data_IF_543311315138
#
_entry.id   IF_543311315138
#
_cell.length_a   1.000
_cell.length_b   1.000
_cell.length_c   1.000
_cell.angle_alpha   90.00
_cell.angle_beta   90.00
_cell.angle_gamma   90.00
#
_symmetry.space_group_name_H-M   'P 1'
#
loop_
_entity.id
_entity.type
_entity.pdbx_description
1 polymer ?
#
# COMPACT_ATOMS: atom_id res chain seq x y z
N UNK A 1 6.75 -7.97 14.80
CA UNK A 1 5.27 -8.73 15.30
C UNK A 1 4.76 -7.67 16.05
N UNK A 2 3.41 -7.49 14.89
CA UNK A 2 2.06 -6.76 15.39
C UNK A 2 1.93 -6.58 16.81
N UNK A 3 0.89 -5.68 17.33
CA UNK A 3 1.23 -5.91 18.81
C UNK A 3 0.27 -6.37 19.21
N UNK A 4 -0.48 -7.67 19.67
CA UNK A 4 -1.23 -8.39 20.08
C UNK A 4 -2.85 -7.88 19.98
N UNK A 5 -3.52 -8.51 19.06
CA UNK A 5 -5.10 -8.47 18.65
C UNK A 5 -5.47 -8.14 20.08
N UNK A 6 -6.07 -7.14 20.11
CA UNK A 6 -7.06 -6.57 21.40
C UNK A 6 -8.18 -6.87 21.20
N UNK A 7 -9.12 -7.77 22.19
CA UNK A 7 -9.99 -8.17 22.18
C UNK A 7 -10.93 -7.08 22.37
N UNK A 8 -12.58 -7.22 21.53
CA UNK A 8 -12.90 -6.20 21.46
C UNK A 8 -14.39 -7.02 22.20
N UNK A 9 -15.37 -6.67 23.03
CA UNK A 9 -16.20 -7.92 23.55
C UNK A 9 -17.79 -6.81 22.04
N UNK A 10 -18.35 -7.77 21.92
CA UNK A 10 -19.57 -7.21 21.75
C UNK A 10 -20.30 -6.88 22.40
N UNK A 11 -21.33 -5.48 22.39
CA UNK A 11 -21.76 -4.97 23.23
C UNK A 11 -21.78 -4.63 24.40
N UNK A 12 -20.41 -4.10 24.49
CA UNK A 12 -19.55 -3.22 25.81
C UNK A 12 -18.83 -2.61 25.38
N UNK A 13 -19.37 -1.04 26.35
CA UNK A 13 -18.96 -0.38 26.00
C UNK A 13 -17.11 0.16 25.90
N UNK A 14 -16.18 0.07 25.18
CA UNK A 14 -15.13 0.42 25.11
C UNK A 14 -14.55 1.69 24.84
N UNK A 15 -13.26 2.24 25.92
CA UNK A 15 -13.16 3.40 25.76
C UNK A 15 -11.78 3.46 24.73
N UNK A 16 -11.71 4.87 23.72
CA UNK A 16 -10.60 4.74 22.68
C UNK A 16 -10.06 6.16 23.13
N UNK A 17 -9.04 6.13 22.71
CA UNK A 17 -8.50 7.21 23.06
C UNK A 17 -6.83 7.64 22.17
N UNK A 18 -7.49 8.82 20.94
CA UNK A 18 -6.43 8.70 20.04
C UNK A 18 -5.45 10.38 20.58
N UNK A 19 -4.07 10.12 20.53
CA UNK A 19 -3.29 11.46 20.19
C UNK A 19 -2.30 11.38 19.01
N UNK A 20 -2.91 12.67 18.43
CA UNK A 20 -2.26 13.03 17.77
C UNK A 20 -1.15 14.39 17.72
N UNK A 21 0.35 14.49 16.92
CA UNK A 21 1.09 15.64 17.22
C UNK A 21 1.91 15.71 16.19
N UNK A 22 1.70 16.39 15.19
CA UNK A 22 2.47 16.94 14.29
C UNK A 22 1.88 15.37 13.36
N UNK A 23 2.76 14.86 12.54
CA UNK A 23 2.88 13.64 11.87
C UNK A 23 2.89 12.43 12.69
N UNK A 24 2.43 12.46 14.33
CA UNK A 24 2.41 10.98 14.87
C UNK A 24 1.41 10.88 15.35
N UNK A 25 0.75 9.61 16.07
CA UNK A 25 -0.08 9.29 16.38
C UNK A 25 -0.16 7.98 17.42
N UNK A 26 -1.05 8.35 18.37
CA UNK A 26 -0.87 6.97 18.88
C UNK A 26 -2.73 6.72 19.85
N UNK A 27 -2.62 5.37 19.40
CA UNK A 27 -4.37 4.74 19.88
C UNK A 27 -3.73 3.72 21.39
N UNK A 28 -4.89 4.07 22.25
CA UNK A 28 -5.17 3.41 23.00
C UNK A 28 -6.22 3.05 23.39
N UNK A 29 -6.68 1.80 23.95
CA UNK A 29 -8.01 0.87 23.93
C UNK A 29 -8.36 0.64 25.43
N UNK A 30 -9.25 0.73 26.20
CA UNK A 30 -10.01 0.47 27.12
C UNK A 30 -8.98 1.17 28.13
N UNK A 31 -8.24 0.93 29.29
CA UNK A 31 -7.81 1.34 30.40
C UNK A 31 -6.05 1.48 30.18
N UNK A 32 -5.71 1.24 28.88
CA UNK A 32 -4.36 1.02 28.61
C UNK A 32 -3.52 2.39 29.07
N UNK A 33 -2.24 2.37 29.45
CA UNK A 33 -1.63 3.41 29.73
C UNK A 33 -0.16 3.56 28.49
N UNK A 34 0.07 2.24 27.97
CA UNK A 34 0.84 2.12 26.54
C UNK A 34 -0.01 2.39 25.57
N UNK A 35 -0.01 3.02 24.30
CA UNK A 35 -0.64 3.01 22.92
C UNK A 35 -0.65 1.33 22.37
N UNK A 36 -1.78 1.43 22.24
CA UNK A 36 -2.13 -0.32 21.48
C UNK A 36 -1.78 -0.29 19.91
N UNK A 37 -1.26 1.20 19.40
CA UNK A 37 -0.57 1.06 18.10
C UNK A 37 0.06 2.48 18.40
N UNK A 38 0.81 2.44 17.90
CA UNK A 38 1.93 3.74 18.05
C UNK A 38 2.26 4.11 16.13
N UNK A 39 2.17 5.22 15.83
CA UNK A 39 2.14 5.90 14.49
C UNK A 39 3.71 6.62 14.20
N UNK A 40 4.44 6.17 14.35
CA UNK A 40 6.15 7.23 14.04
C UNK A 40 6.04 8.26 12.67
N UNK A 41 4.92 8.02 11.80
CA UNK A 41 4.97 9.13 10.79
C UNK A 41 3.54 8.92 10.08
N UNK A 42 2.76 9.53 10.21
CA UNK A 42 1.48 9.68 9.40
C UNK A 42 2.04 10.16 8.27
N UNK A 43 1.26 9.33 7.00
CA UNK A 43 1.85 9.56 5.22
C UNK A 43 1.71 11.04 5.29
N UNK A 44 0.61 11.77 6.06
CA UNK A 44 0.42 13.25 4.78
C UNK A 44 0.55 14.38 6.10
N UNK A 45 1.16 15.57 5.23
CA UNK A 45 1.30 16.48 6.37
C UNK A 45 0.33 16.56 7.27
N UNK A 46 0.40 17.41 8.31
CA UNK A 46 -0.79 17.96 9.15
C UNK A 46 -1.48 18.84 8.21
N UNK A 47 -3.03 19.03 8.42
CA UNK A 47 -3.96 19.50 7.91
C UNK A 47 -5.44 19.53 8.43
N UNK A 48 -5.92 20.86 9.08
CA UNK A 48 -7.02 20.84 9.70
C UNK A 48 -8.26 20.08 8.63
N UNK A 49 -9.06 19.24 9.52
CA UNK A 49 -9.95 18.17 8.47
C UNK A 49 -11.33 18.24 10.10
N UNK A 50 -12.06 17.05 9.10
CA UNK A 50 -13.20 16.91 10.56
C UNK A 50 -12.83 15.63 11.06
N UNK A 51 -13.58 15.37 11.91
CA UNK A 51 -13.50 13.80 12.87
C UNK A 51 -15.00 13.32 12.50
N UNK A 52 -15.15 12.21 12.15
CA UNK A 52 -16.40 11.61 11.51
C UNK A 52 -16.29 9.89 12.37
N UNK A 53 -17.47 9.71 12.86
CA UNK A 53 -17.79 8.64 13.42
C UNK A 53 -18.92 7.95 12.29
N UNK A 54 -18.50 6.34 12.62
CA UNK A 54 -19.54 6.04 11.18
C UNK A 54 -19.51 4.67 11.59
N UNK A 55 -20.39 3.80 10.99
CA UNK A 55 -20.83 2.58 11.32
C UNK A 55 -20.92 1.94 10.00
N UNK A 56 -20.66 0.70 9.81
CA UNK A 56 -20.85 0.12 8.61
C UNK A 56 -21.60 -1.12 8.55
N UNK A 57 -22.81 -1.46 7.78
CA UNK A 57 -23.45 -2.24 7.94
C UNK A 57 -23.56 -3.00 6.15
N UNK A 58 -22.51 -3.97 6.12
CA UNK A 58 -22.87 -4.67 5.04
C UNK A 58 -24.02 -4.91 4.07
N UNK A 59 -23.77 -4.88 2.74
CA UNK A 59 -25.48 -4.81 1.65
C UNK A 59 -25.85 -6.26 2.22
N UNK A 60 -27.04 -6.50 2.34
CA UNK A 60 -28.18 -7.70 2.17
C UNK A 60 -27.74 -8.46 3.54
N UNK A 61 -27.23 -7.62 4.51
CA UNK A 61 -27.44 -7.73 5.88
C UNK A 61 -28.57 -7.52 6.94
N UNK A 62 -29.37 -8.10 6.95
CA UNK A 62 -30.36 -7.16 8.17
C UNK A 62 -29.99 -6.78 9.42
N UNK A 63 -30.12 -5.78 9.82
CA UNK A 63 -29.75 -4.93 10.59
C UNK A 63 -30.98 -5.00 12.00
N UNK A 64 -30.38 -5.26 12.74
CA UNK A 64 -31.80 -5.25 13.99
C UNK A 64 -30.56 -4.15 15.16
N UNK A 65 -31.82 -2.63 15.06
CA UNK A 65 -30.79 -1.75 15.74
C UNK A 65 -29.86 -0.99 15.66
N UNK A 66 -29.32 -0.33 16.08
CA UNK A 66 -27.84 0.79 16.29
C UNK A 66 -26.78 -0.30 15.26
N UNK A 67 -26.11 0.10 14.94
CA UNK A 67 -24.91 -0.64 14.12
C UNK A 67 -23.57 -0.01 14.92
N UNK A 68 -23.52 0.88 15.18
CA UNK A 68 -22.77 1.64 16.37
C UNK A 68 -23.20 2.32 17.10
N UNK A 69 -22.58 1.88 17.97
CA UNK A 69 -22.98 3.36 19.67
C UNK A 69 -22.01 3.99 19.63
N UNK A 70 -22.21 5.43 20.02
CA UNK A 70 -21.04 6.77 20.31
C UNK A 70 -21.53 7.13 21.44
N UNK A 71 -20.51 7.49 22.64
CA UNK A 71 -21.17 8.33 23.72
C UNK A 71 -19.34 8.85 24.14
N UNK A 72 -19.45 9.80 25.09
CA UNK A 72 -19.01 10.27 25.80
C UNK A 72 -17.53 11.02 24.85
N UNK A 73 -17.79 11.65 23.69
CA UNK A 73 -16.83 11.82 22.46
C UNK A 73 -16.39 13.09 22.97
N UNK A 74 -15.24 13.14 23.89
CA UNK A 74 -14.50 14.51 24.04
C UNK A 74 -13.48 14.76 23.36
N UNK A 75 -13.24 16.13 22.55
CA UNK A 75 -11.54 16.89 21.46
C UNK A 75 -11.36 17.85 22.60
N UNK A 76 -9.66 17.55 22.82
CA UNK A 76 -9.29 18.28 23.03
C UNK A 76 -7.76 18.65 22.50
N UNK A 77 -7.21 19.94 22.59
CA UNK A 77 -6.21 20.73 21.56
C UNK A 77 -5.07 20.72 22.46
N UNK A 78 -5.00 20.61 23.81
CA UNK A 78 -3.78 20.95 24.54
C UNK A 78 -3.21 20.19 25.70
N UNK A 79 -3.60 18.57 24.71
CA UNK A 79 -2.72 17.56 25.78
C UNK A 79 -2.31 17.10 25.00
N UNK A 80 -0.63 16.89 25.70
CA UNK A 80 0.51 16.35 25.87
C UNK A 80 0.92 14.67 25.68
N UNK A 81 1.91 14.27 24.63
CA UNK A 81 1.84 13.02 24.91
C UNK A 81 3.67 12.97 24.50
N UNK A 82 4.35 12.25 24.83
CA UNK A 82 5.35 11.96 24.99
C UNK A 82 5.97 11.01 24.29
N UNK A 83 5.82 11.00 22.47
CA UNK A 83 6.13 10.46 21.54
C UNK A 83 7.16 9.98 21.14
N UNK A 84 8.47 10.66 21.56
CA UNK A 84 10.15 9.93 21.91
C UNK A 84 10.13 8.92 22.95
N UNK A 85 9.55 9.22 24.04
CA UNK A 85 9.68 8.21 25.01
C UNK A 85 9.21 6.80 24.77
N UNK A 86 7.52 7.16 24.08
CA UNK A 86 7.10 6.19 23.46
C UNK A 86 7.58 5.30 22.53
N UNK A 87 8.41 5.68 21.86
CA UNK A 87 9.12 5.27 20.28
C UNK A 87 10.10 4.33 21.09
N UNK A 88 10.88 5.08 21.89
CA UNK A 88 12.06 4.28 22.38
C UNK A 88 11.62 3.02 23.41
N UNK A 89 10.61 2.65 23.72
CA UNK A 89 10.20 1.92 24.14
C UNK A 89 9.38 0.39 23.45
N UNK A 90 9.43 1.31 22.16
CA UNK A 90 8.59 -0.06 20.82
C UNK A 90 9.74 -1.08 20.65
N UNK A 91 9.66 -2.09 21.01
CA UNK A 91 10.87 -2.87 20.17
C UNK A 91 10.72 -2.40 18.96
N UNK A 92 12.38 -2.31 18.59
CA UNK A 92 12.60 -1.72 17.38
C UNK A 92 12.36 -3.25 16.35
N UNK A 93 11.11 -3.07 15.47
CA UNK A 93 10.76 -4.58 15.22
C UNK A 93 11.96 -4.95 13.75
N UNK A 94 13.12 -5.62 14.22
CA UNK A 94 13.65 -5.93 13.49
C UNK A 94 13.25 -6.48 12.06
N UNK A 95 13.17 -5.53 11.32
CA UNK A 95 13.05 -5.42 9.65
C UNK A 95 12.06 -4.11 9.33
N UNK A 96 11.53 -3.16 10.54
CA UNK A 96 10.96 -1.88 9.28
C UNK A 96 12.63 -1.21 8.98
N UNK A 97 12.93 -1.28 7.72
CA UNK A 97 13.85 0.17 7.32
C UNK A 97 14.22 1.13 7.86
N UNK A 98 15.04 1.65 8.61
CA UNK A 98 15.35 2.93 8.99
C UNK A 98 15.42 3.48 7.35
N UNK A 99 15.01 4.45 6.60
CA UNK A 99 14.44 5.94 5.98
C UNK A 99 16.22 5.73 5.01
N UNK A 100 17.21 5.32 6.36
CA UNK A 100 18.85 5.56 5.64
C UNK A 100 19.26 3.85 5.51
N UNK A 101 18.20 2.84 5.00
CA UNK A 101 18.96 1.66 5.24
C UNK A 101 17.76 1.06 4.07
N UNK A 102 17.44 1.61 3.25
CA UNK A 102 16.85 0.99 2.11
C UNK A 102 17.92 0.55 1.02
N UNK A 103 17.83 -0.91 0.40
CA UNK A 103 19.23 -1.16 0.15
C UNK A 103 18.62 -0.76 -1.48
N UNK A 104 19.44 -0.01 -2.33
CA UNK A 104 19.70 0.58 -3.32
C UNK A 104 18.85 -0.05 -4.81
N UNK A 105 18.47 -1.68 -4.11
CA UNK A 105 17.83 -2.49 -4.69
C UNK A 105 16.32 -2.04 -4.69
N UNK A 106 15.70 -1.31 -4.08
CA UNK A 106 13.95 -0.81 -3.78
C UNK A 106 14.00 -0.25 -5.46
N UNK A 107 12.68 0.03 -5.61
CA UNK A 107 12.16 0.52 -7.06
C UNK A 107 12.02 1.91 -6.06
N UNK A 108 13.00 3.25 -6.52
CA UNK A 108 12.90 4.79 -5.54
C UNK A 108 11.80 5.38 -6.85
N UNK A 109 11.10 4.76 -7.72
CA UNK A 109 10.25 5.69 -8.73
C UNK A 109 9.68 4.92 -9.52
N UNK A 110 8.48 5.37 -10.12
CA UNK A 110 7.91 5.01 -11.36
C UNK A 110 7.25 5.20 -12.52
N UNK A 111 7.02 5.40 -13.28
CA UNK A 111 6.49 6.11 -14.22
C UNK A 111 5.09 6.00 -14.60
N UNK A 112 3.91 6.54 -14.57
CA UNK A 112 2.34 5.79 -14.60
C UNK A 112 1.87 6.49 -16.00
N UNK A 113 1.25 5.38 -16.33
CA UNK A 113 0.02 6.42 -17.07
C UNK A 113 -1.40 7.13 -16.16
N UNK A 114 -1.99 7.33 -17.20
CA UNK A 114 -2.87 7.59 -16.95
C UNK A 114 -4.12 6.29 -16.74
N UNK A 115 -5.33 6.40 -15.74
CA UNK A 115 -6.05 5.48 -15.49
C UNK A 115 -6.64 5.24 -16.25
N UNK A 116 -7.19 4.03 -17.05
CA UNK A 116 -8.18 3.49 -17.69
C UNK A 116 -9.07 2.00 -17.00
N UNK A 117 -10.28 1.91 -18.04
CA UNK A 117 -11.32 0.42 -17.54
C UNK A 117 -10.57 -0.23 -17.74
N UNK A 118 -10.46 -1.31 -17.14
CA UNK A 118 -10.20 -2.45 -18.16
C UNK A 118 -11.11 -3.31 -18.33
N UNK A 119 -11.48 -3.69 -19.78
CA UNK A 119 -12.31 -4.90 -20.29
C UNK A 119 -12.56 -5.58 -19.67
N UNK A 120 -11.33 -6.58 -18.65
CA UNK A 120 -11.77 -7.63 -18.19
C UNK A 120 -10.37 -7.41 -16.90
N UNK A 121 -10.73 -7.71 -15.67
CA UNK A 121 -9.69 -8.06 -14.36
C UNK A 121 -9.16 -8.61 -14.85
N UNK A 122 -8.48 -9.79 -15.93
CA UNK A 122 -7.54 -10.19 -16.63
C UNK A 122 -6.59 -9.37 -17.67
N UNK A 123 -6.27 -8.59 -16.92
CA UNK A 123 -5.61 -7.73 -18.15
C UNK A 123 -4.49 -8.25 -18.39
N UNK A 124 -4.27 -9.42 -19.86
CA UNK A 124 -3.27 -10.20 -20.43
C UNK A 124 -2.13 -9.96 -21.30
N UNK A 125 -2.61 -8.64 -22.14
CA UNK A 125 -2.28 -7.61 -23.27
C UNK A 125 -1.69 -6.66 -22.69
N UNK A 126 -0.44 -6.02 -22.85
CA UNK A 126 -0.14 -4.40 -22.23
C UNK A 126 -1.31 -3.58 -22.80
N UNK A 127 -2.10 -2.55 -22.50
CA UNK A 127 -2.72 -1.60 -23.03
C UNK A 127 -1.59 -0.67 -24.16
N UNK A 128 -2.45 -0.15 -25.02
CA UNK A 128 -1.75 0.52 -26.13
C UNK A 128 -1.39 1.64 -25.56
N UNK A 129 -0.65 2.64 -26.59
CA UNK A 129 -0.36 4.13 -26.33
C UNK A 129 -1.74 4.90 -26.41
N UNK A 130 -2.77 4.40 -27.02
CA UNK A 130 -3.76 5.67 -27.25
C UNK A 130 -4.64 5.24 -25.69
N UNK A 131 -4.65 4.23 -24.67
CA UNK A 131 -5.03 4.09 -24.16
C UNK A 131 -4.33 4.31 -22.65
N UNK A 132 -3.20 4.13 -22.56
CA UNK A 132 -2.53 4.52 -21.22
C UNK A 132 -2.23 5.98 -21.52
N UNK A 133 -1.59 6.52 -22.62
CA UNK A 133 -1.39 8.21 -22.96
C UNK A 133 0.34 8.36 -22.38
N UNK A 134 0.59 9.46 -22.10
CA UNK A 134 1.69 9.77 -21.49
C UNK A 134 1.79 9.20 -20.33
N UNK A 135 3.30 9.28 -19.86
CA UNK A 135 3.93 8.46 -18.81
C UNK A 135 4.19 9.67 -17.79
N UNK A 136 4.11 9.48 -16.70
CA UNK A 136 4.03 10.29 -15.58
C UNK A 136 4.96 10.04 -14.44
N UNK A 137 6.82 10.78 -14.49
CA UNK A 137 7.59 10.12 -13.07
C UNK A 137 6.74 10.43 -12.17
N UNK A 138 7.28 9.69 -10.90
CA UNK A 138 6.69 9.82 -9.50
C UNK A 138 7.45 9.15 -8.25
N UNK A 139 8.11 9.97 -7.26
CA UNK A 139 8.90 9.10 -6.78
C UNK A 139 8.35 8.41 -5.56
N UNK A 140 8.68 7.46 -4.84
CA UNK A 140 8.13 6.15 -3.96
C UNK A 140 8.59 6.84 -2.54
N UNK A 141 7.61 6.64 -1.90
CA UNK A 141 7.67 6.92 -0.27
C UNK A 141 9.02 5.93 0.04
N UNK A 142 9.82 6.65 1.54
CA UNK A 142 10.76 5.96 1.37
C UNK A 142 10.83 4.35 1.71
N UNK A 143 9.78 3.63 2.18
CA UNK A 143 9.70 2.51 1.83
C UNK A 143 9.31 1.29 1.23
N UNK A 144 9.87 2.76 -0.32
CA UNK A 144 9.50 2.09 -1.88
C UNK A 144 8.00 1.65 -1.98
N UNK A 145 6.97 1.88 -1.24
CA UNK A 145 5.49 2.21 -1.69
C UNK A 145 5.12 3.46 -2.61
N UNK A 146 4.59 3.21 -3.72
CA UNK A 146 4.04 4.23 -4.48
C UNK A 146 2.37 4.52 -4.53
N UNK A 147 1.84 5.30 -3.97
CA UNK A 147 0.68 5.76 -3.97
C UNK A 147 -0.43 5.63 -5.38
N UNK A 148 -0.82 5.14 -5.95
CA UNK A 148 -1.21 5.45 -7.10
C UNK A 148 -2.24 6.43 -7.17
N UNK A 149 -2.90 6.19 -6.47
CA UNK A 149 -4.40 7.32 -6.17
C UNK A 149 -4.24 8.39 -5.65
N UNK A 150 -3.20 8.88 -5.58
CA UNK A 150 -2.92 10.09 -4.88
C UNK A 150 -2.29 10.87 -6.92
N UNK A 151 -1.72 10.15 -7.46
CA UNK A 151 -1.18 10.64 -8.73
C UNK A 151 -2.76 10.48 -10.12
N UNK A 152 -3.30 9.85 -10.01
CA UNK A 152 -4.07 8.97 -10.82
C UNK A 152 -5.40 9.25 -10.89
N UNK A 153 -6.17 9.71 -11.27
CA UNK A 153 -7.66 10.21 -11.18
C UNK A 153 -8.26 8.70 -11.14
N UNK A 154 -8.90 8.64 -10.25
CA UNK A 154 -10.13 7.06 -11.15
C UNK A 154 -10.94 7.91 -11.87
N UNK A 155 -11.30 7.03 -12.87
CA UNK A 155 -12.44 7.26 -13.73
C UNK A 155 -14.46 6.76 -12.89
N UNK A 156 -14.57 8.38 -12.90
CA UNK A 156 -16.12 8.10 -12.04
C UNK A 156 -16.83 7.05 -12.65
N UNK A 157 -18.04 6.37 -12.05
CA UNK A 157 -18.67 5.25 -11.86
C UNK A 157 -17.98 3.95 -12.29
N UNK A 158 -16.48 3.82 -12.01
CA UNK A 158 -15.77 2.42 -12.44
C UNK A 158 -16.04 1.63 -10.92
N UNK A 159 -16.21 0.19 -11.79
CA UNK A 159 -16.09 -0.95 -10.35
C UNK A 159 -14.31 -1.11 -10.23
N UNK A 160 -13.78 -0.99 -11.16
CA UNK A 160 -12.35 -1.41 -11.23
C UNK A 160 -11.94 -0.47 -12.12
N UNK A 161 -10.57 0.25 -11.31
CA UNK A 161 -9.45 1.15 -12.57
C UNK A 161 -7.94 0.55 -12.54
N UNK A 162 -7.96 0.77 -14.01
CA UNK A 162 -6.20 0.14 -13.69
C UNK A 162 -4.93 1.09 -14.24
N UNK A 163 -3.90 0.88 -13.99
CA UNK A 163 -3.10 2.07 -15.11
C UNK A 163 -1.75 1.22 -15.00
N UNK A 164 -0.83 1.70 -15.80
CA UNK A 164 0.49 0.85 -15.92
C UNK A 164 1.65 1.48 -15.03
N UNK A 165 2.39 0.79 -13.96
CA UNK A 165 3.88 1.36 -13.79
C UNK A 165 4.90 0.92 -14.70
N UNK A 166 5.84 1.85 -15.08
CA UNK A 166 6.93 1.27 -15.45
C UNK A 166 8.40 2.03 -15.23
N UNK A 167 9.09 1.14 -15.19
CA UNK A 167 10.64 1.17 -15.24
C UNK A 167 10.97 0.81 -16.13
N UNK A 168 12.81 1.35 -16.71
CA UNK A 168 13.69 0.68 -17.31
C UNK A 168 14.73 0.01 -16.50
N UNK A 169 15.06 -1.31 -16.81
CA UNK A 169 15.96 -2.08 -16.05
C UNK A 169 17.10 -2.46 -16.88
N UNK A 170 18.41 -1.71 -16.70
CA UNK A 170 19.68 -2.06 -17.42
C UNK A 170 19.85 -3.23 -16.19
N UNK A 171 20.58 -4.26 -17.34
CA UNK A 171 21.04 -5.93 -17.11
C UNK A 171 22.36 -5.79 -17.25
N UNK A 172 23.41 -6.00 -16.60
CA UNK A 172 24.72 -6.26 -16.53
C UNK A 172 25.19 -7.86 -17.85
N UNK A 173 24.13 -8.69 -17.88
CA UNK A 173 24.00 -9.93 -18.29
C UNK A 173 22.25 -10.58 -18.43
N UNK A 174 22.45 -11.32 -19.61
CA UNK A 174 21.24 -12.03 -19.62
C UNK A 174 21.15 -12.91 -18.69
N UNK A 175 19.75 -13.38 -18.29
CA UNK A 175 19.50 -13.83 -16.75
C UNK A 175 18.62 -14.11 -16.44
N UNK A 176 18.22 -14.74 -15.26
CA UNK A 176 16.52 -14.28 -14.46
C UNK A 176 16.95 -14.05 -12.97
N UNK A 177 16.25 -12.92 -12.70
CA UNK A 177 16.37 -11.85 -11.98
C UNK A 177 15.32 -12.28 -11.27
N UNK A 178 15.92 -12.31 -9.57
CA UNK A 178 14.57 -12.36 -8.50
C UNK A 178 13.80 -10.74 -7.99
N UNK A 179 12.24 -10.43 -8.44
CA UNK A 179 11.94 -9.71 -8.27
C UNK A 179 10.85 -9.28 -7.45
N UNK A 180 10.27 -8.84 -6.47
CA UNK A 180 9.52 -8.83 -5.05
C UNK A 180 8.56 -7.68 -5.21
N UNK A 181 7.69 -8.22 -5.64
CA UNK A 181 6.68 -7.19 -5.63
C UNK A 181 5.61 -7.27 -4.81
N UNK A 182 4.82 -6.25 -4.39
CA UNK A 182 3.90 -5.56 -3.50
C UNK A 182 2.75 -5.16 -4.67
N UNK A 183 1.75 -5.45 -4.89
CA UNK A 183 0.47 -4.65 -5.31
C UNK A 183 -0.55 -4.58 -4.79
N UNK A 184 -1.40 -3.57 -5.22
CA UNK A 184 -3.11 -3.39 -5.17
C UNK A 184 -3.58 -4.06 -5.78
N UNK A 185 -4.73 -5.56 -5.20
CA UNK A 185 -5.46 -6.02 -5.91
C UNK A 185 -5.35 -6.74 -6.83
N UNK A 186 -4.95 -6.74 -8.30
CA UNK A 186 -4.45 -7.54 -9.05
C UNK A 186 -3.60 -6.82 -10.11
N UNK A 187 -2.22 -7.89 -10.12
CA UNK A 187 -1.25 -7.20 -10.73
C UNK A 187 -1.09 -7.90 -12.59
N UNK A 188 -0.61 -7.48 -13.25
CA UNK A 188 0.22 -8.20 -14.55
C UNK A 188 1.10 -7.75 -14.68
N UNK A 189 2.78 -8.64 -14.62
CA UNK A 189 3.83 -7.82 -15.02
C UNK A 189 4.34 -8.55 -16.36
N UNK A 190 4.62 -7.45 -16.92
CA UNK A 190 5.57 -7.77 -18.23
C UNK A 190 6.97 -7.04 -18.40
N UNK A 191 7.40 -8.69 -19.12
CA UNK A 191 9.17 -7.60 -19.45
C UNK A 191 9.10 -7.70 -21.02
N UNK A 192 9.51 -6.79 -21.42
CA UNK A 192 9.61 -6.42 -23.00
C UNK A 192 8.18 -6.76 -23.72
N UNK A 193 7.12 -6.11 -23.25
CA UNK A 193 5.58 -6.24 -23.72
C UNK A 193 5.30 -8.14 -23.12
N UNK A 194 5.92 -8.86 -23.02
CA UNK A 194 5.50 -10.25 -22.84
C UNK A 194 5.06 -10.47 -21.47
N UNK A 195 3.19 -10.83 -21.16
CA UNK A 195 3.12 -11.39 -19.56
C UNK A 195 4.11 -12.37 -19.14
N UNK A 196 4.52 -12.15 -17.94
CA UNK A 196 5.51 -13.16 -17.21
C UNK A 196 4.58 -13.94 -15.94
N UNK A 197 3.90 -12.68 -15.55
CA UNK A 197 2.93 -13.02 -13.81
C UNK A 197 2.10 -12.32 -14.10
N UNK A 198 1.01 -13.11 -13.51
CA UNK A 198 -0.27 -12.26 -13.19
C UNK A 198 -0.35 -12.75 -11.65
N UNK A 199 -0.85 -11.82 -10.38
CA UNK A 199 -1.21 -12.22 -8.53
C UNK A 199 -2.27 -11.43 -9.10
N UNK A 200 -3.49 -12.25 -8.00
CA UNK A 200 -3.98 -11.33 -7.03
C UNK A 200 -4.96 -11.60 -6.10
N UNK A 201 -4.20 -10.47 -5.40
CA UNK A 201 -4.24 -10.32 -4.22
C UNK A 201 -5.84 -9.84 -3.28
N UNK A 202 -6.53 -9.24 -4.08
CA UNK A 202 -8.07 -8.48 -4.02
C UNK A 202 -7.95 -9.06 -2.50
N UNK A 203 -8.62 -7.98 -1.65
CA UNK A 203 -8.70 -8.19 -0.43
C UNK A 203 -10.33 -9.07 -0.24
N UNK A 204 -10.14 -10.07 0.55
CA UNK A 204 -11.03 -11.27 0.55
C UNK A 204 -11.16 -11.83 2.43
N UNK A 205 -12.38 -11.63 2.61
CA UNK A 205 -12.93 -12.65 3.94
C UNK A 205 -12.47 -14.45 3.86
N UNK A 206 -12.57 -14.71 2.67
CA UNK A 206 -12.62 -15.89 2.37
C UNK A 206 -11.29 -16.98 2.55
N UNK A 207 -10.99 -18.08 2.60
CA UNK A 207 -10.03 -18.80 3.04
C UNK A 207 -9.44 -19.39 1.93
N UNK A 208 -8.01 -18.93 1.17
CA UNK A 208 -7.21 -18.05 2.60
C UNK A 208 -7.87 -16.06 2.59
N UNK A 209 -7.10 -16.24 3.73
CA UNK A 209 -8.05 -14.47 4.01
C UNK A 209 -6.50 -13.79 3.40
N UNK A 210 -7.11 -12.50 2.78
CA UNK A 210 -6.08 -11.74 1.91
C UNK A 210 -6.50 -10.41 2.86
N UNK A 211 -5.53 -9.74 3.66
CA UNK A 211 -5.94 -9.03 4.43
C UNK A 211 -6.08 -7.16 3.08
N UNK A 212 -5.25 -7.04 2.24
CA UNK A 212 -5.12 -5.95 1.51
C UNK A 212 -3.81 -5.15 1.82
N UNK A 213 -3.32 -5.83 2.47
CA UNK A 213 -1.91 -5.35 2.60
C UNK A 213 -1.15 -5.63 1.30
N UNK A 214 -0.27 -4.11 1.38
CA UNK A 214 1.09 -4.14 0.17
C UNK A 214 2.36 -4.44 1.06
N UNK A 215 3.18 -5.27 0.25
CA UNK A 215 4.83 -5.53 0.80
C UNK A 215 5.47 -6.38 0.02
N UNK A 216 6.80 -6.17 0.05
CA UNK A 216 7.65 -6.96 -0.81
C UNK A 216 7.37 -8.84 -0.47
N UNK A 217 6.63 -9.22 0.32
CA UNK A 217 6.29 -10.67 0.47
C UNK A 217 5.37 -11.29 -0.03
N UNK A 218 4.45 -10.01 -0.99
CA UNK A 218 3.51 -10.96 -1.44
C UNK A 218 3.51 -11.84 -2.78
N UNK A 219 4.91 -11.62 -3.67
CA UNK A 219 5.03 -12.13 -4.73
C UNK A 219 6.31 -11.73 -5.06
N UNK A 220 7.42 -12.97 -5.23
CA UNK A 220 8.68 -12.62 -5.93
C UNK A 220 8.65 -13.79 -7.49
N UNK A 221 9.23 -12.88 -8.12
CA UNK A 221 9.38 -13.12 -9.72
C UNK A 221 10.29 -13.39 -10.61
N UNK A 222 10.46 -14.48 -10.98
CA UNK A 222 12.27 -14.59 -11.49
C UNK A 222 11.93 -13.87 -12.58
N UNK A 223 12.29 -12.42 -13.19
CA UNK A 223 12.12 -11.98 -14.29
C UNK A 223 13.18 -11.77 -15.60
N UNK A 224 12.95 -12.82 -16.53
CA UNK A 224 13.83 -13.01 -17.90
C UNK A 224 14.07 -11.78 -18.25
N UNK A 225 15.41 -11.45 -17.82
CA UNK A 225 15.73 -9.64 -18.41
C UNK A 225 16.98 -10.32 -19.92
N UNK A 226 17.31 -9.78 -20.84
CA UNK A 226 17.98 -9.33 -21.72
C UNK A 226 19.28 -9.08 -21.36
N UNK A 227 20.65 -9.01 -21.69
CA UNK A 227 21.42 -7.79 -21.40
C UNK A 227 21.49 -6.89 -21.74
N UNK A 228 21.58 -5.56 -21.24
CA UNK A 228 21.19 -4.33 -21.55
C UNK A 228 20.26 -3.90 -21.37
N UNK A 229 19.47 -3.15 -22.06
CA UNK A 229 17.82 -2.35 -21.18
C UNK A 229 16.82 -2.93 -21.81
N UNK A 230 16.36 -3.54 -20.72
CA UNK A 230 14.74 -3.89 -20.62
C UNK A 230 13.59 -2.84 -20.16
N UNK A 231 12.54 -3.44 -20.87
CA UNK A 231 10.97 -2.62 -19.97
C UNK A 231 10.40 -3.94 -19.21
N UNK A 232 10.16 -2.95 -17.97
CA UNK A 232 9.21 -3.49 -16.85
C UNK A 232 8.04 -2.86 -16.66
N UNK A 233 7.21 -3.39 -17.33
CA UNK A 233 5.57 -2.82 -17.27
C UNK A 233 5.09 -3.84 -16.33
N UNK A 234 4.25 -2.87 -15.44
CA UNK A 234 3.36 -3.61 -14.42
C UNK A 234 1.59 -2.92 -14.60
N UNK A 235 1.11 -3.73 -15.30
CA UNK A 235 -0.50 -3.39 -14.90
C UNK A 235 -1.14 -3.49 -13.27
N UNK A 236 -1.24 -2.80 -13.26
CA UNK A 236 -2.27 -2.80 -11.32
C UNK A 236 -3.81 -2.34 -11.90
N UNK A 237 -4.92 -2.75 -11.34
CA UNK A 237 -5.71 -2.65 -11.08
C UNK A 237 -6.55 -2.91 -9.79
N UNK A 238 -7.31 -1.97 -9.48
CA UNK A 238 -8.07 -1.88 -8.08
C UNK A 238 -9.56 -1.65 -8.32
N UNK A 239 -10.25 -2.66 -6.98
CA UNK A 239 -11.68 -1.69 -6.61
C UNK A 239 -11.92 -1.72 -5.71
N UNK A 240 -11.33 -1.45 -4.61
CA UNK A 240 -11.71 -0.50 -3.43
C UNK A 240 -10.46 -0.41 -2.26
N UNK A 241 -10.44 0.51 -1.23
CA UNK A 241 -9.44 0.11 0.06
C UNK A 241 -8.49 1.15 -0.50
N UNK A 242 -7.49 1.17 -0.98
CA UNK A 242 -6.50 2.10 -1.63
C UNK A 242 -5.88 1.51 -2.95
N UNK A 243 -5.33 1.99 -3.69
CA UNK A 243 -4.58 1.97 -5.03
C UNK A 243 -2.81 2.08 -4.79
N UNK A 244 -2.19 1.26 -5.06
CA UNK A 244 -0.63 0.95 -4.88
C UNK A 244 0.37 -0.24 -5.31
N UNK A 245 1.48 0.40 -5.37
CA UNK A 245 2.33 -0.48 -5.96
C UNK A 245 3.49 -0.48 -5.38
N UNK A 246 4.68 -1.24 -4.80
CA UNK A 246 6.18 -1.43 -4.47
C UNK A 246 7.33 -2.41 -5.22
N UNK A 247 8.05 -2.44 -5.32
CA UNK A 247 8.84 -3.64 -5.82
C UNK A 247 10.02 -3.09 -5.47
N UNK A 248 11.22 -4.48 -5.33
CA UNK A 248 12.28 -4.32 -5.61
C UNK A 248 13.61 -5.45 -6.07
N UNK A 249 14.52 -5.67 -6.79
CA UNK A 249 15.46 -6.60 -6.98
C UNK A 249 15.89 -7.08 -5.90
N UNK A 250 15.79 -8.90 -5.95
CA UNK A 250 17.12 -9.18 -4.51
C UNK A 250 18.11 -9.86 -5.12
N UNK A 251 19.29 -9.55 -4.04
CA UNK A 251 20.59 -9.85 -5.01
C UNK A 251 20.84 -9.52 -5.93
N UNK A 252 20.61 -8.51 -6.86
CA UNK A 252 20.94 -8.51 -8.20
C UNK A 252 22.30 -7.36 -8.72
N UNK A 253 23.35 -7.84 -8.60
CA UNK A 253 24.42 -7.35 -9.13
C UNK A 253 24.29 -6.93 -10.47
N UNK A 254 24.98 -5.91 -10.71
CA UNK A 254 24.44 -5.20 -11.92
C UNK A 254 23.33 -4.98 -12.58
N UNK A 255 22.21 -5.14 -11.78
CA UNK A 255 20.65 -4.26 -12.48
C UNK A 255 20.75 -2.67 -12.04
N UNK A 256 20.21 -2.06 -12.66
CA UNK A 256 20.07 -0.52 -12.42
C UNK A 256 18.72 -0.20 -12.62
N UNK A 257 18.26 0.49 -12.12
CA UNK A 257 16.31 0.77 -12.46
C UNK A 257 16.25 1.85 -12.73
N UNK A 258 15.55 2.52 -13.25
CA UNK A 258 15.08 3.75 -13.78
C UNK A 258 13.79 4.15 -14.43
N UNK A 259 12.57 5.10 -13.48
CA UNK A 259 12.01 5.08 -14.34
C UNK A 259 11.99 5.99 -15.56
N UNK A 260 10.86 5.67 -16.09
CA UNK A 260 11.24 5.98 -17.36
C UNK A 260 9.99 7.25 -18.14
#
# INVERSE_FOLDING_TARGET
MGPAAIPFDPAVWTHVRVVMQGRQAALFVKDMTTPALLVPRLARAPQAGHLALGGFLPADVAGEGAIAMFSNVVVRTDVAFDFAAALAKTPTTAGAPSASEFPSTVVGAWSLSRSFVPEDSSVHILPRADITGSFTRFDTEPDGLLELHRHVPVPKSSRVTAAVARVSVRAATAGRYAFDLGFSDIATVFVNGKPVFRGDASYSFDRPRREGLIGFDQARIYLPLSAGDNDLSIVISDSFGGWGIMGRFVDAPGVTVQAR
#
